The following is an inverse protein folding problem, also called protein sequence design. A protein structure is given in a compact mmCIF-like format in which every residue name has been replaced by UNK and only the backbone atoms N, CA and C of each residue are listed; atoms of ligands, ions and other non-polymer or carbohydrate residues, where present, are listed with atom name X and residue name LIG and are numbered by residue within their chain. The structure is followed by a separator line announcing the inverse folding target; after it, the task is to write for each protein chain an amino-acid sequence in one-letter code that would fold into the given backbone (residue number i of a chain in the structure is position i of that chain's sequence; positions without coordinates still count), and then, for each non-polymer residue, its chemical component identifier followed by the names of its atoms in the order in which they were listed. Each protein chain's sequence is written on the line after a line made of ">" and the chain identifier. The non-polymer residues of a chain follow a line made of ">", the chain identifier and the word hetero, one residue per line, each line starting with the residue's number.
data_IF_161612124850
#
_entry.id   IF_161612124850
#
_cell.length_a   1.000
_cell.length_b   1.000
_cell.length_c   1.000
_cell.angle_alpha   90.00
_cell.angle_beta   90.00
_cell.angle_gamma   90.00
#
_symmetry.space_group_name_H-M   'P 1'
#
loop_
_entity.id
_entity.type
_entity.pdbx_description
1 polymer ?
#
# COMPACT_ATOMS: atom_id res chain seq x y z
N UNK A 1 20.12 12.95 -17.85
CA UNK A 1 20.47 11.82 -18.23
C UNK A 1 19.72 10.76 -17.53
N UNK A 2 19.10 9.93 -18.18
CA UNK A 2 17.85 9.43 -17.34
C UNK A 2 18.46 8.10 -16.13
N UNK A 3 17.78 7.78 -15.18
CA UNK A 3 17.84 6.98 -14.60
C UNK A 3 18.63 5.80 -14.78
N UNK A 4 18.02 4.90 -15.75
CA UNK A 4 18.58 3.33 -16.47
C UNK A 4 19.47 4.13 -17.12
N UNK A 5 20.44 5.08 -17.78
CA UNK A 5 21.51 5.36 -18.50
C UNK A 5 22.99 5.38 -17.19
N UNK A 6 22.51 5.64 -16.17
CA UNK A 6 23.21 6.21 -14.63
C UNK A 6 23.33 4.31 -14.46
N UNK A 7 22.50 3.71 -14.19
CA UNK A 7 22.37 2.51 -13.88
C UNK A 7 23.50 1.27 -14.69
N UNK A 8 23.50 1.46 -16.14
CA UNK A 8 24.14 0.80 -17.11
C UNK A 8 25.32 1.44 -17.46
N UNK A 9 25.65 2.70 -16.83
CA UNK A 9 27.10 3.46 -16.89
C UNK A 9 28.17 2.72 -15.48
N UNK A 10 27.46 2.51 -14.22
CA UNK A 10 28.28 2.12 -13.12
C UNK A 10 28.33 0.57 -13.42
N UNK A 11 27.57 0.08 -14.45
CA UNK A 11 27.89 -1.34 -14.89
C UNK A 11 29.12 -1.87 -15.60
N UNK A 12 29.38 -0.90 -16.60
CA UNK A 12 30.34 -0.72 -17.22
C UNK A 12 31.79 -0.06 -17.42
N UNK A 13 31.72 0.85 -16.00
CA UNK A 13 32.54 2.16 -15.42
C UNK A 13 34.04 1.24 -14.98
N UNK A 14 34.80 1.55 -15.83
CA UNK A 14 35.97 0.62 -15.30
C UNK A 14 36.42 1.17 -13.46
N UNK A 15 36.04 2.31 -13.03
CA UNK A 15 36.76 2.41 -11.56
C UNK A 15 35.30 2.23 -10.73
N UNK A 16 33.95 2.33 -10.98
CA UNK A 16 32.85 1.42 -10.38
C UNK A 16 32.65 0.29 -10.35
N UNK A 17 32.44 -0.39 -11.81
CA UNK A 17 32.16 -1.74 -11.72
C UNK A 17 32.76 -2.81 -10.90
N UNK A 18 34.29 -2.89 -10.82
CA UNK A 18 35.29 -3.80 -10.36
C UNK A 18 34.43 -3.87 -8.63
N UNK A 19 33.74 -2.64 -8.62
CA UNK A 19 33.78 -2.65 -7.07
C UNK A 19 32.39 -3.09 -6.28
N UNK A 20 31.54 -3.25 -7.22
CA UNK A 20 30.00 -4.09 -7.20
C UNK A 20 30.30 -5.57 -7.15
N UNK A 21 30.02 -6.51 -5.76
CA UNK A 21 30.46 -8.07 -5.85
C UNK A 21 29.16 -8.64 -5.77
N UNK A 22 27.86 -7.48 -6.23
CA UNK A 22 26.59 -8.61 -6.63
C UNK A 22 26.05 -7.32 -7.17
N UNK A 23 24.88 -7.68 -8.39
CA UNK A 23 24.47 -6.89 -8.81
C UNK A 23 22.65 -7.77 -8.73
N UNK A 24 21.55 -7.35 -8.62
CA UNK A 24 20.28 -7.99 -8.32
C UNK A 24 19.57 -6.96 -8.69
N UNK A 25 18.49 -7.54 -9.66
CA UNK A 25 17.44 -7.11 -10.36
C UNK A 25 16.09 -7.72 -10.24
N UNK A 26 15.08 -7.11 -9.30
CA UNK A 26 14.12 -7.56 -8.69
C UNK A 26 13.05 -7.54 -10.14
N UNK A 27 11.94 -8.65 -10.30
CA UNK A 27 11.11 -8.36 -11.39
C UNK A 27 10.09 -6.85 -10.95
N UNK A 28 9.40 -6.03 -11.50
CA UNK A 28 8.35 -5.47 -11.10
C UNK A 28 6.76 -6.32 -11.13
N UNK A 29 6.38 -6.05 -9.97
CA UNK A 29 5.35 -6.38 -9.81
C UNK A 29 3.60 -5.67 -9.67
N UNK A 30 3.00 -6.75 -10.49
CA UNK A 30 2.08 -5.42 -11.08
C UNK A 30 0.75 -5.25 -10.03
N UNK A 31 0.72 -4.24 -9.69
CA UNK A 31 -0.49 -4.28 -9.01
C UNK A 31 -2.14 -4.98 -8.79
N UNK A 32 -2.44 -5.58 -7.30
CA UNK A 32 -3.35 -6.33 -6.97
C UNK A 32 -4.27 -5.49 -6.19
N UNK A 33 -5.69 -5.18 -7.22
CA UNK A 33 -6.95 -4.02 -6.43
C UNK A 33 -7.85 -4.64 -6.52
N UNK A 34 -8.91 -4.41 -5.69
CA UNK A 34 -10.01 -4.83 -5.64
C UNK A 34 -11.06 -3.71 -5.61
N UNK A 35 -12.37 -4.12 -6.02
CA UNK A 35 -13.23 -2.71 -5.63
C UNK A 35 -13.75 -2.41 -4.57
N UNK A 36 -14.14 -1.43 -4.12
CA UNK A 36 -14.50 -0.90 -2.79
C UNK A 36 -15.87 -1.82 -2.00
N UNK A 37 -15.34 -2.48 -0.59
CA UNK A 37 -16.46 -3.61 -0.18
C UNK A 37 -17.52 -2.51 0.04
N UNK A 38 -18.92 -3.30 -0.26
CA UNK A 38 -19.93 -2.89 -0.82
C UNK A 38 -20.76 -2.52 1.05
N UNK A 39 -19.96 -2.37 2.18
CA UNK A 39 -19.90 -2.48 3.81
C UNK A 39 -19.13 -1.26 4.00
N UNK A 40 -18.69 -0.69 3.26
CA UNK A 40 -17.55 0.81 2.98
C UNK A 40 -18.64 1.93 3.42
N UNK A 41 -18.29 2.48 4.44
CA UNK A 41 -19.46 3.29 4.52
C UNK A 41 -19.38 4.66 3.00
N UNK A 42 -20.72 5.19 2.61
CA UNK A 42 -20.65 5.64 1.50
C UNK A 42 -19.43 7.30 1.11
N UNK A 43 -18.80 8.19 2.64
CA UNK A 43 -18.54 9.45 2.44
C UNK A 43 -17.52 8.94 2.54
N UNK A 44 -16.88 7.84 3.30
CA UNK A 44 -15.34 7.52 2.87
C UNK A 44 -15.12 6.96 1.59
N UNK A 45 -15.83 6.53 0.87
CA UNK A 45 -15.87 6.12 -0.95
C UNK A 45 -15.40 7.16 -1.69
N UNK A 46 -16.21 8.35 -1.21
CA UNK A 46 -16.28 9.62 -1.76
C UNK A 46 -15.26 10.26 -1.52
N UNK A 47 -14.72 10.70 -0.41
CA UNK A 47 -13.13 10.87 0.03
C UNK A 47 -11.86 10.59 -0.65
N UNK A 48 -12.05 8.91 -0.18
CA UNK A 48 -10.78 8.32 -1.13
C UNK A 48 -10.66 8.74 -3.02
N UNK A 49 -11.84 8.52 -3.81
CA UNK A 49 -12.40 8.69 -4.76
C UNK A 49 -12.01 10.55 -4.89
N UNK A 50 -12.01 11.35 -4.39
CA UNK A 50 -11.64 12.39 -4.32
C UNK A 50 -10.07 12.27 -4.54
N UNK A 51 -9.63 11.58 -3.36
CA UNK A 51 -8.38 11.96 -3.70
C UNK A 51 -7.37 10.72 -4.40
N UNK A 52 -8.05 10.29 -5.59
CA UNK A 52 -7.36 9.94 -6.88
C UNK A 52 -7.60 8.06 -6.18
N UNK A 53 -7.97 7.18 -5.03
CA UNK A 53 -8.02 6.27 -4.83
C UNK A 53 -9.49 5.52 -5.19
N UNK A 54 -8.86 5.06 -6.46
CA UNK A 54 -10.94 3.80 -6.68
C UNK A 54 -10.99 2.69 -6.68
N UNK A 55 -9.62 1.95 -6.07
CA UNK A 55 -9.92 0.82 -5.46
C UNK A 55 -9.17 0.36 -4.63
N UNK A 56 -8.84 -0.86 -3.47
CA UNK A 56 -8.57 -0.84 -2.50
C UNK A 56 -6.97 -1.85 -3.26
N UNK A 57 -5.57 -2.25 -2.47
CA UNK A 57 -5.30 -3.04 -2.67
C UNK A 57 -5.38 -4.62 -1.80
N UNK A 58 -4.56 -5.58 -2.47
CA UNK A 58 -5.49 -6.94 -1.57
C UNK A 58 -4.98 -7.37 -0.75
N UNK A 59 -3.81 -6.10 0.01
CA UNK A 59 -3.45 -6.70 1.63
C UNK A 59 -4.42 -5.22 2.51
N UNK A 60 -5.49 -4.19 2.20
CA UNK A 60 -6.18 -3.23 2.27
C UNK A 60 -7.42 -4.27 2.34
N UNK A 61 -8.05 -4.71 1.51
CA UNK A 61 -9.21 -5.37 1.31
C UNK A 61 -9.23 -6.41 2.14
N UNK A 62 -8.48 -6.96 2.47
CA UNK A 62 -8.08 -8.08 3.89
C UNK A 62 -8.19 -7.95 4.69
N UNK A 63 -7.53 -6.72 5.80
CA UNK A 63 -7.28 -6.05 6.68
C UNK A 63 -8.67 -5.62 6.99
N UNK A 64 -9.19 -4.92 5.98
CA UNK A 64 -11.48 -4.58 6.08
C UNK A 64 -11.46 -5.71 6.48
N UNK A 65 -11.79 -6.59 5.64
CA UNK A 65 -12.58 -8.24 5.43
C UNK A 65 -12.19 -8.44 7.48
N UNK A 66 -10.82 -8.36 7.44
CA UNK A 66 -10.80 -9.37 8.98
C UNK A 66 -10.61 -8.45 10.09
N UNK A 67 -10.58 -6.78 9.88
CA UNK A 67 -11.35 -6.16 11.15
C UNK A 67 -12.89 -5.84 11.71
N UNK A 68 -13.31 -6.15 10.22
CA UNK A 68 -14.94 -5.53 10.30
C UNK A 68 -15.47 -7.08 11.07
N UNK A 69 -14.27 -8.46 10.81
CA UNK A 69 -15.17 -9.25 11.07
C UNK A 69 -14.78 -9.19 12.94
N UNK A 70 -13.94 -8.19 13.96
CA UNK A 70 -13.65 -8.13 14.56
C UNK A 70 -11.86 -9.25 15.21
N UNK A 71 -11.32 -9.67 14.24
CA UNK A 71 -10.00 -10.23 14.49
C UNK A 71 -9.06 -9.80 14.32
N UNK A 72 -8.11 -10.17 15.02
CA UNK A 72 -6.44 -8.73 15.01
C UNK A 72 -5.99 -9.34 13.86
N UNK A 73 -4.86 -8.29 13.53
CA UNK A 73 -4.19 -8.49 12.12
C UNK A 73 -2.88 -7.85 11.97
N UNK A 74 -2.19 -8.74 11.78
CA UNK A 74 -0.35 -8.08 11.41
C UNK A 74 0.06 -8.10 10.25
N UNK A 75 -0.01 -6.48 9.73
CA UNK A 75 0.50 -6.50 8.40
C UNK A 75 1.65 -6.14 8.32
N UNK A 76 2.06 -7.27 7.49
CA UNK A 76 3.30 -7.23 7.11
C UNK A 76 3.61 -6.78 5.84
N UNK A 77 4.19 -5.42 5.79
CA UNK A 77 4.29 -5.05 3.48
C UNK A 77 5.09 -4.26 4.12
N UNK A 78 6.09 -3.97 2.69
CA UNK A 78 6.87 -2.77 2.81
C UNK A 78 6.53 -1.19 2.58
N UNK A 79 7.51 -0.76 2.91
CA UNK A 79 7.11 1.17 2.40
C UNK A 79 6.60 1.34 1.41
N UNK A 80 5.70 2.74 1.68
CA UNK A 80 5.25 3.14 0.57
C UNK A 80 4.06 1.87 -0.05
N UNK A 81 4.13 0.73 0.38
CA UNK A 81 2.38 -0.12 0.27
C UNK A 81 1.10 0.42 0.63
N UNK A 82 0.75 1.47 1.04
CA UNK A 82 -0.61 1.65 1.40
C UNK A 82 -0.87 1.84 2.94
N UNK A 83 -0.10 0.57 3.43
CA UNK A 83 -0.63 0.17 5.16
C UNK A 83 -1.21 1.35 6.15
N UNK A 84 -1.31 2.28 5.82
CA UNK A 84 -1.43 3.50 6.44
C UNK A 84 -3.05 3.25 6.26
N UNK A 85 -3.57 3.31 5.35
CA UNK A 85 -4.89 3.15 4.73
C UNK A 85 -5.68 1.90 5.07
N UNK A 86 -5.21 0.94 5.02
CA UNK A 86 -5.26 -0.37 5.44
C UNK A 86 -5.58 -0.31 6.89
N UNK A 87 -5.01 0.42 8.10
CA UNK A 87 -5.53 -0.30 9.46
C UNK A 87 -6.61 1.72 9.89
N UNK A 88 -6.45 2.61 8.97
CA UNK A 88 -7.10 3.64 9.18
C UNK A 88 -8.65 3.50 8.32
N UNK A 89 -8.86 2.62 7.59
CA UNK A 89 -10.49 2.15 7.05
C UNK A 89 -11.33 1.62 7.99
N UNK A 90 -11.17 0.66 8.72
CA UNK A 90 -11.91 0.49 9.88
C UNK A 90 -11.74 1.06 11.08
N UNK A 91 -10.97 2.02 11.15
CA UNK A 91 -10.99 3.06 12.51
C UNK A 91 -11.74 4.10 11.91
N UNK A 92 -11.85 4.89 11.20
CA UNK A 92 -12.50 5.62 10.25
C UNK A 92 -14.21 5.56 10.28
N UNK A 93 -14.47 3.92 9.78
CA UNK A 93 -15.79 2.91 9.45
C UNK A 93 -16.11 3.60 11.09
N UNK A 94 -15.91 2.99 11.84
CA UNK A 94 -15.83 2.96 13.01
C UNK A 94 -16.31 4.02 14.31
N UNK A 95 -15.97 5.36 13.57
CA UNK A 95 -15.84 6.89 14.00
C UNK A 95 -17.12 7.02 13.72
N UNK A 96 -17.39 7.08 12.01
CA UNK A 96 -18.50 7.55 11.74
C UNK A 96 -19.89 7.23 12.07
N UNK A 97 -19.56 5.95 12.71
CA UNK A 97 -21.28 5.07 13.12
C UNK A 97 -21.41 4.79 14.61
N UNK A 98 -20.00 5.00 15.07
CA UNK A 98 -20.17 5.24 16.78
C UNK A 98 -19.74 6.65 17.21
N UNK A 99 -20.06 7.43 17.79
CA UNK A 99 -19.81 8.48 18.53
C UNK A 99 -18.85 8.84 19.31
N UNK A 100 -18.81 7.36 19.99
CA UNK A 100 -17.64 7.00 20.91
C UNK A 100 -16.62 6.41 20.91
N UNK A 101 -16.64 5.45 19.22
CA UNK A 101 -15.64 4.85 19.19
C UNK A 101 -14.07 5.59 19.45
N UNK A 102 -12.80 5.12 19.85
CA UNK A 102 -11.48 5.63 19.47
C UNK A 102 -10.82 5.26 19.30
N UNK A 103 -9.29 5.35 18.79
CA UNK A 103 -8.27 4.37 18.40
C UNK A 103 -6.96 5.22 18.98
N UNK A 104 -5.55 4.36 19.18
CA UNK A 104 -5.08 4.70 20.13
C UNK A 104 -3.38 4.14 18.75
#
# INVERSE_FOLDING_TARGET
>A
MPLASVLDFWKRDPDTAPNLVAWETLPSRPAQTHPFPDDLPAPVIQTLIASGIHSLYSHQLEAWIHSHNRENIILSTGTASGKTLAYNLPVISDLLTKPNSRAL
#
